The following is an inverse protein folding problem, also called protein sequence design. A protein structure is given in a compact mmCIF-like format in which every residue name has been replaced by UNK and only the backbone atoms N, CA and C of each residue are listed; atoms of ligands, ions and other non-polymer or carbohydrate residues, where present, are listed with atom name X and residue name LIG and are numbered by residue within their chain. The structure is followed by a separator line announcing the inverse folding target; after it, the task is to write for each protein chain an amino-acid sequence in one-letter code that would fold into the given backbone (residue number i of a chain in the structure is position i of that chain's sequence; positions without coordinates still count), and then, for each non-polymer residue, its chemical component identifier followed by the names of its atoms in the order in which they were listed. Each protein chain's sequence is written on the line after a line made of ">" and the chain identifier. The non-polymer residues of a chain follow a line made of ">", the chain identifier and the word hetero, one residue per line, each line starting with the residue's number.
data_IF_182794801503
#
_entry.id   IF_182794801503
#
_cell.length_a   1.000
_cell.length_b   1.000
_cell.length_c   1.000
_cell.angle_alpha   90.00
_cell.angle_beta   90.00
_cell.angle_gamma   90.00
#
_symmetry.space_group_name_H-M   'P 1'
#
loop_
_entity.id
_entity.type
_entity.pdbx_description
1 polymer ?
#
# COMPACT_ATOMS: atom_id res chain seq x y z
N UNK A 1 4.69 -4.07 -26.23
CA UNK A 1 5.14 -3.98 -24.38
C UNK A 1 4.37 -5.05 -24.12
N UNK A 2 4.62 -5.80 -23.47
CA UNK A 2 3.81 -6.77 -21.94
C UNK A 2 3.68 -6.16 -21.31
N UNK A 3 2.41 -6.30 -20.62
CA UNK A 3 2.12 -5.44 -19.43
C UNK A 3 1.72 -6.97 -18.87
N UNK A 4 2.47 -7.27 -17.47
CA UNK A 4 2.01 -8.16 -16.23
C UNK A 4 1.72 -7.73 -15.20
N UNK A 5 0.37 -8.37 -14.93
CA UNK A 5 0.29 -8.01 -13.55
C UNK A 5 0.98 -9.11 -12.41
N UNK A 6 1.67 -8.30 -11.24
CA UNK A 6 2.64 -8.90 -10.45
C UNK A 6 1.11 -9.68 -9.80
N UNK A 7 2.08 -10.71 -9.22
CA UNK A 7 1.31 -11.57 -8.72
C UNK A 7 0.92 -11.05 -6.79
N UNK A 8 -0.60 -11.39 -6.61
CA UNK A 8 -1.26 -10.56 -5.39
C UNK A 8 -0.15 -10.35 -4.00
N UNK A 9 0.55 -11.48 -3.95
CA UNK A 9 1.30 -11.79 -3.07
C UNK A 9 2.63 -11.18 -3.18
N UNK A 10 2.89 -10.99 -4.30
CA UNK A 10 4.70 -9.88 -4.18
C UNK A 10 4.08 -8.51 -4.05
N UNK A 11 2.96 -8.27 -4.47
CA UNK A 11 2.67 -6.61 -4.20
C UNK A 11 2.20 -6.58 -2.40
N UNK A 12 1.96 -8.03 -1.83
CA UNK A 12 1.76 -7.66 -0.21
C UNK A 12 2.81 -8.09 0.41
N UNK A 13 3.82 -8.77 -0.16
CA UNK A 13 5.35 -8.47 0.72
C UNK A 13 5.98 -7.41 0.47
N UNK A 14 5.99 -6.40 -0.76
CA UNK A 14 6.93 -5.28 -1.00
C UNK A 14 5.66 -4.33 0.36
N UNK A 15 4.96 -4.62 0.05
CA UNK A 15 4.04 -3.42 0.96
C UNK A 15 4.53 -4.02 2.67
N UNK A 16 4.67 -5.01 2.97
CA UNK A 16 5.07 -5.40 4.51
C UNK A 16 6.40 -4.81 4.89
N UNK A 17 7.57 -4.99 3.57
CA UNK A 17 8.72 -4.58 3.96
C UNK A 17 8.99 -3.15 4.04
N UNK A 18 7.66 -2.08 2.61
CA UNK A 18 8.11 -0.94 3.06
C UNK A 18 7.53 -0.51 4.48
N UNK A 19 6.38 -0.96 5.07
CA UNK A 19 5.34 -0.98 5.64
C UNK A 19 6.71 -0.96 7.18
N UNK A 20 7.56 -2.26 7.22
CA UNK A 20 8.43 -2.93 8.33
C UNK A 20 9.29 -1.55 8.47
N UNK A 21 9.77 -1.07 7.17
CA UNK A 21 11.25 0.20 7.24
C UNK A 21 10.40 1.59 7.77
N UNK A 22 8.99 1.50 7.11
CA UNK A 22 8.80 3.08 8.24
C UNK A 22 8.07 2.94 9.39
N UNK A 23 8.16 1.22 9.95
CA UNK A 23 7.59 1.15 11.60
C UNK A 23 9.21 0.80 12.14
N UNK A 24 10.64 0.67 11.29
CA UNK A 24 11.70 0.51 12.01
C UNK A 24 12.71 0.73 11.81
N UNK A 25 12.60 2.47 11.15
CA UNK A 25 13.40 3.34 11.18
C UNK A 25 14.27 3.38 12.10
N UNK A 26 15.46 3.00 12.23
CA UNK A 26 16.85 2.95 13.04
C UNK A 26 18.09 3.50 12.50
N UNK A 27 17.56 4.58 11.94
CA UNK A 27 18.55 5.65 11.76
C UNK A 27 19.28 6.56 12.64
N UNK A 28 18.49 7.30 13.54
CA UNK A 28 18.72 8.17 14.29
C UNK A 28 17.47 8.09 15.44
N UNK A 29 17.33 7.03 16.59
CA UNK A 29 16.28 6.71 17.47
C UNK A 29 15.14 8.12 17.77
N UNK A 30 14.82 8.30 17.18
CA UNK A 30 13.08 8.57 16.29
C UNK A 30 12.64 7.68 16.44
N UNK A 31 11.44 7.51 17.04
CA UNK A 31 10.25 6.16 17.13
C UNK A 31 10.26 6.82 15.29
N UNK A 32 9.98 5.21 14.85
CA UNK A 32 9.21 5.16 13.67
C UNK A 32 7.94 5.34 14.05
N UNK A 33 7.16 5.35 12.63
CA UNK A 33 5.87 5.80 12.61
C UNK A 33 4.58 4.49 12.95
N UNK A 34 4.85 3.59 14.33
CA UNK A 34 4.49 2.31 14.96
C UNK A 34 2.84 2.77 15.16
N UNK A 35 2.69 4.08 15.79
CA UNK A 35 1.37 4.51 15.96
C UNK A 35 0.50 4.68 14.50
N UNK A 36 0.43 4.51 13.76
CA UNK A 36 -0.79 4.37 12.53
C UNK A 36 -0.43 3.17 11.35
N UNK A 37 -1.35 2.50 11.11
CA UNK A 37 -1.68 1.31 10.47
C UNK A 37 -1.80 1.81 8.98
N UNK A 38 -0.80 1.05 8.27
CA UNK A 38 -0.63 1.25 6.63
C UNK A 38 -1.83 1.69 6.11
N UNK A 39 -3.10 1.08 6.34
CA UNK A 39 -4.04 1.73 5.22
C UNK A 39 -4.32 3.55 5.78
N UNK A 40 -3.81 3.36 6.76
CA UNK A 40 -4.08 5.24 7.19
C UNK A 40 -2.98 5.50 6.62
N UNK A 41 -1.58 5.13 6.08
CA UNK A 41 -0.59 5.86 5.60
C UNK A 41 -1.27 6.09 4.27
N UNK A 42 -2.17 5.31 3.40
CA UNK A 42 -2.72 5.04 2.38
C UNK A 42 -3.13 6.37 2.08
N UNK A 43 -4.18 7.11 2.83
CA UNK A 43 -4.96 7.54 2.96
C UNK A 43 -4.07 8.66 2.38
N UNK A 44 -5.42 9.86 1.68
CA UNK A 44 -4.64 11.12 1.40
C UNK A 44 -4.31 12.24 2.08
N UNK A 45 -2.80 12.95 1.94
CA UNK A 45 -2.52 13.56 2.63
C UNK A 45 -2.99 14.65 3.16
N UNK A 46 -4.43 15.26 2.24
CA UNK A 46 -5.17 16.34 3.13
C UNK A 46 -6.15 15.57 4.61
N UNK A 47 -6.30 14.22 4.49
CA UNK A 47 -6.73 13.85 5.89
C UNK A 47 -5.95 13.00 6.78
N UNK A 48 -4.43 13.05 6.74
CA UNK A 48 -3.51 12.85 7.15
C UNK A 48 -2.93 11.37 7.33
N UNK A 49 -2.98 11.13 5.85
CA UNK A 49 -2.40 10.44 5.67
C UNK A 49 -1.11 10.51 4.91
N UNK A 50 -0.35 9.27 4.12
CA UNK A 50 1.20 10.03 3.37
C UNK A 50 0.83 9.61 1.87
N UNK A 51 -0.50 9.35 1.72
CA UNK A 51 -0.54 9.19 -0.11
C UNK A 51 -0.16 7.70 -0.36
N UNK A 52 -0.06 6.91 0.85
CA UNK A 52 0.63 5.75 -0.28
C UNK A 52 -0.40 4.96 -0.53
N UNK A 53 -0.11 3.76 -2.16
CA UNK A 53 -0.28 3.40 -2.94
C UNK A 53 -0.25 1.99 -2.58
N UNK A 54 -1.57 1.11 -2.37
CA UNK A 54 -1.43 -0.47 -2.73
C UNK A 54 -1.20 -0.86 -3.58
N UNK A 55 -0.12 -1.70 -3.67
CA UNK A 55 0.13 -1.97 -5.29
C UNK A 55 -0.48 -2.83 -5.82
N UNK A 56 -1.80 -3.61 -4.77
CA UNK A 56 -2.75 -4.73 -5.44
C UNK A 56 -3.37 -3.51 -6.28
N UNK A 57 -3.80 -2.40 -5.89
CA UNK A 57 -4.51 -1.69 -6.06
C UNK A 57 -4.33 -0.89 -7.89
N UNK A 58 -3.01 -0.51 -8.17
CA UNK A 58 -2.64 -0.29 -9.30
C UNK A 58 -2.38 -1.72 -10.41
N UNK A 59 -1.90 -2.64 -9.33
CA UNK A 59 -2.16 -4.10 -10.46
C UNK A 59 -3.09 -4.51 -10.99
N UNK A 60 -3.36 -3.88 -12.08
CA UNK A 60 -4.78 -3.94 -12.80
C UNK A 60 -4.37 -4.00 -14.13
N UNK A 61 -4.72 -4.76 -15.28
CA UNK A 61 -5.31 -4.22 -16.51
C UNK A 61 -5.37 -2.75 -16.35
N UNK A 62 -5.05 -1.77 -17.26
CA UNK A 62 -5.79 -0.42 -17.73
C UNK A 62 -7.48 -0.43 -18.19
N UNK A 63 -8.22 -0.13 -17.32
CA UNK A 63 -9.75 -0.54 -17.72
C UNK A 63 -10.50 -1.15 -16.70
N UNK A 64 -9.65 -2.02 -16.27
CA UNK A 64 -10.67 -3.27 -15.77
C UNK A 64 -11.92 -2.61 -14.52
N UNK A 65 -13.17 -2.32 -14.74
CA UNK A 65 -13.74 -1.97 -13.23
C UNK A 65 -13.94 -2.78 -12.09
N UNK A 66 -13.22 -2.18 -11.00
CA UNK A 66 -13.23 -2.86 -9.76
C UNK A 66 -14.25 -3.44 -9.69
N UNK A 67 -14.43 -4.92 -9.78
CA UNK A 67 -16.46 -5.46 -9.15
C UNK A 67 -16.40 -5.06 -7.87
N UNK A 68 -17.29 -4.32 -7.60
CA UNK A 68 -17.60 -4.45 -6.29
C UNK A 68 -18.35 -5.46 -6.19
N UNK A 69 -18.61 -6.48 -5.71
CA UNK A 69 -19.46 -7.57 -5.33
C UNK A 69 -20.61 -7.14 -4.63
N UNK A 70 -21.27 -6.44 -5.33
CA UNK A 70 -22.36 -6.56 -4.65
C UNK A 70 -22.98 -7.50 -3.86
N UNK A 71 -22.67 -7.37 -2.16
CA UNK A 71 -23.40 -8.13 -1.18
C UNK A 71 -25.03 -8.05 -1.46
N UNK A 72 -25.57 -8.97 -1.79
CA UNK A 72 -26.99 -9.27 -1.57
C UNK A 72 -27.01 -10.05 -0.53
#
# INVERSE_FOLDING_TARGET
>A
MSVFSIPAGLCEDIEHMTNAYWWNSSIDKKSGIRWKSWDFLCNHKSIGGLGFKKLHEFNGPPGRPKMEVIKA
#
